data_IF_012298047213
#
_entry.id   IF_012298047213
#
_cell.length_a   1.000
_cell.length_b   1.000
_cell.length_c   1.000
_cell.angle_alpha   90.00
_cell.angle_beta   90.00
_cell.angle_gamma   90.00
#
_symmetry.space_group_name_H-M   'P 1'
#
loop_
_entity.id
_entity.type
_entity.pdbx_description
1 polymer ?
#
# COMPACT_ATOMS: atom_id res chain seq x y z
N UNK A 1 -20.44 -4.94 -9.19
CA UNK A 1 -20.07 -3.47 -8.37
C UNK A 1 -18.80 -3.42 -7.90
N UNK A 2 -18.01 -2.38 -8.08
CA UNK A 2 -16.50 -2.57 -7.25
C UNK A 2 -16.68 -2.70 -6.05
N UNK A 3 -15.60 -4.33 -5.47
CA UNK A 3 -15.99 -4.73 -4.16
C UNK A 3 -14.70 -5.99 -4.27
N UNK A 4 -14.96 -6.69 -2.68
CA UNK A 4 -14.05 -8.01 -2.93
C UNK A 4 -14.98 -8.69 -3.04
N UNK A 5 -14.62 -10.29 -2.99
CA UNK A 5 -15.25 -11.45 -3.17
C UNK A 5 -16.02 -11.98 -2.17
N UNK A 6 -15.38 -11.56 -0.41
CA UNK A 6 -15.84 -12.23 0.67
C UNK A 6 -15.28 -12.73 1.32
N UNK A 7 -13.80 -13.41 0.54
CA UNK A 7 -13.04 -14.33 1.30
C UNK A 7 -11.56 -13.72 2.07
N UNK A 8 -11.26 -14.32 2.98
CA UNK A 8 -10.50 -13.93 3.70
C UNK A 8 -8.84 -13.58 2.71
N UNK A 9 -8.28 -12.43 3.16
CA UNK A 9 -7.29 -12.15 2.30
C UNK A 9 -6.26 -13.42 3.31
N UNK A 10 -5.45 -14.03 2.54
CA UNK A 10 -4.01 -15.01 2.71
C UNK A 10 -3.04 -14.12 2.06
N UNK A 11 -1.61 -13.85 2.82
CA UNK A 11 -0.72 -13.21 2.56
C UNK A 11 0.19 -14.13 1.67
N UNK A 12 0.03 -13.51 0.64
CA UNK A 12 1.49 -14.01 -0.64
C UNK A 12 2.83 -14.67 0.13
N UNK A 13 3.15 -13.20 0.62
CA UNK A 13 4.67 -13.32 1.51
C UNK A 13 4.94 -14.11 2.46
N UNK A 14 3.84 -14.39 2.97
CA UNK A 14 3.97 -15.51 4.22
C UNK A 14 3.89 -16.61 3.53
N UNK A 15 3.33 -16.99 2.44
CA UNK A 15 3.31 -18.42 1.67
C UNK A 15 4.81 -18.32 1.09
N UNK A 16 5.82 -17.26 0.49
CA UNK A 16 6.41 -17.90 -0.22
C UNK A 16 7.60 -17.91 1.26
N UNK A 17 7.75 -17.33 2.27
CA UNK A 17 8.54 -17.38 3.25
C UNK A 17 8.18 -18.67 4.35
N UNK A 18 7.28 -19.84 4.27
CA UNK A 18 6.70 -20.77 4.76
C UNK A 18 7.62 -22.00 3.18
N UNK A 19 7.87 -21.42 2.11
CA UNK A 19 8.19 -22.10 1.50
C UNK A 19 9.57 -22.16 1.66
N UNK A 20 10.42 -21.51 2.12
CA UNK A 20 11.61 -21.00 2.03
C UNK A 20 12.32 -20.19 0.86
N UNK A 21 11.73 -19.78 0.12
CA UNK A 21 11.81 -18.78 -1.33
C UNK A 21 12.82 -17.64 -0.89
N UNK A 22 12.16 -17.05 0.13
CA UNK A 22 12.41 -15.75 0.26
C UNK A 22 12.29 -15.48 1.98
N UNK A 23 13.48 -14.94 2.61
CA UNK A 23 13.56 -14.93 3.99
C UNK A 23 13.00 -13.84 4.51
N UNK A 24 12.68 -13.49 5.40
CA UNK A 24 11.69 -12.80 6.25
C UNK A 24 12.17 -11.38 6.03
N UNK A 25 13.66 -11.15 6.49
CA UNK A 25 14.19 -10.33 6.40
C UNK A 25 13.84 -9.04 5.28
N UNK A 26 14.36 -10.21 3.61
CA UNK A 26 14.01 -9.98 2.61
C UNK A 26 12.58 -9.44 2.51
N UNK A 27 11.63 -9.82 2.90
CA UNK A 27 9.82 -9.71 2.18
C UNK A 27 9.90 -8.75 1.87
N UNK A 28 9.37 -8.17 0.83
CA UNK A 28 8.82 -6.74 0.19
C UNK A 28 7.94 -7.25 -0.89
N UNK A 29 7.54 -5.61 -1.20
CA UNK A 29 6.68 -5.94 -2.45
C UNK A 29 7.30 -5.85 -4.33
N UNK A 30 8.98 -5.15 -3.67
CA UNK A 30 9.61 -5.67 -4.91
C UNK A 30 10.42 -6.73 -5.09
N UNK A 31 10.44 -7.27 -3.98
CA UNK A 31 10.82 -9.07 -3.97
C UNK A 31 10.03 -9.87 -4.04
N UNK A 32 8.84 -9.81 -3.56
CA UNK A 32 7.58 -10.77 -4.54
C UNK A 32 7.73 -10.50 -6.43
N UNK A 33 7.90 -9.19 -6.38
CA UNK A 33 7.86 -9.00 -8.24
C UNK A 33 8.60 -9.51 -8.61
N UNK A 34 10.17 -9.80 -8.11
CA UNK A 34 11.38 -10.15 -8.81
C UNK A 34 11.28 -11.67 -8.56
N UNK A 35 10.55 -12.16 -7.43
CA UNK A 35 10.60 -13.64 -7.62
C UNK A 35 9.40 -14.08 -8.62
N UNK A 36 8.20 -13.38 -8.81
CA UNK A 36 7.60 -13.75 -10.14
C UNK A 36 7.85 -13.74 -11.42
N UNK A 37 9.31 -12.37 -11.70
CA UNK A 37 9.58 -12.34 -13.19
C UNK A 37 10.70 -13.37 -13.39
N UNK A 38 11.13 -14.01 -12.21
CA UNK A 38 12.44 -15.58 -12.25
C UNK A 38 11.60 -16.52 -12.49
N UNK A 39 10.19 -16.81 -11.89
CA UNK A 39 9.56 -18.05 -12.10
C UNK A 39 8.34 -18.29 -13.31
N UNK A 40 7.86 -19.56 -13.71
CA UNK A 40 6.94 -19.80 -14.61
C UNK A 40 5.81 -19.45 -14.33
N UNK A 41 5.18 -19.34 -15.30
CA UNK A 41 3.99 -18.40 -15.31
C UNK A 41 2.80 -19.60 -14.36
N UNK A 42 2.88 -20.79 -14.57
CA UNK A 42 2.37 -21.73 -13.98
C UNK A 42 2.51 -21.77 -12.29
N UNK A 43 3.56 -21.45 -12.38
CA UNK A 43 4.10 -21.22 -10.49
C UNK A 43 3.89 -20.18 -9.76
N UNK A 44 3.73 -18.90 -10.81
CA UNK A 44 2.84 -17.60 -10.27
C UNK A 44 1.93 -18.07 -9.99
N UNK A 45 0.69 -18.44 -11.07
CA UNK A 45 -0.74 -19.29 -10.83
C UNK A 45 -0.99 -19.75 -9.66
N UNK A 46 -0.15 -20.48 -9.48
CA UNK A 46 -0.69 -21.59 -7.96
C UNK A 46 -0.08 -20.68 -6.49
N UNK A 47 0.49 -19.86 -6.69
CA UNK A 47 1.04 -19.03 -5.93
C UNK A 47 0.07 -18.01 -5.59
N UNK A 48 -0.42 -17.49 -6.47
CA UNK A 48 -1.83 -16.31 -6.61
C UNK A 48 -2.92 -17.17 -6.21
N UNK A 49 -3.16 -18.81 -6.91
CA UNK A 49 -4.43 -19.36 -6.03
C UNK A 49 -4.95 -19.63 -4.76
N UNK A 50 -3.02 -19.68 -4.30
CA UNK A 50 -3.23 -19.52 -2.59
C UNK A 50 -4.22 -18.78 -1.76
N UNK A 51 -4.40 -17.42 -2.75
CA UNK A 51 -5.38 -16.54 -2.01
C UNK A 51 -6.09 -16.36 -2.67
N UNK A 52 -7.55 -16.30 -2.01
CA UNK A 52 -8.92 -16.78 -2.42
C UNK A 52 -9.32 -15.27 -2.59
N UNK A 53 -9.04 -13.91 -2.02
CA UNK A 53 -9.34 -12.57 -2.26
C UNK A 53 -9.49 -12.52 -3.37
N UNK A 54 -10.09 -12.15 -4.02
CA UNK A 54 -10.46 -11.54 -5.24
C UNK A 54 -10.84 -10.17 -5.48
N UNK A 55 -10.06 -9.06 -6.38
CA UNK A 55 -10.33 -7.59 -6.32
C UNK A 55 -11.50 -7.05 -7.42
N UNK A 56 -12.39 -6.53 -7.58
CA UNK A 56 -12.77 -6.28 -8.58
C UNK A 56 -12.49 -4.57 -8.96
N UNK A 57 -11.77 -3.94 -10.31
CA UNK A 57 -12.15 -3.14 -10.74
C UNK A 57 -13.46 -2.54 -11.98
N UNK A 58 -13.52 -1.40 -11.45
CA UNK A 58 -14.11 -0.75 -12.20
C UNK A 58 -13.37 0.21 -13.34
N UNK A 59 -14.02 0.36 -14.82
CA UNK A 59 -13.41 2.01 -15.66
C UNK A 59 -13.30 3.43 -14.87
N UNK A 60 -12.53 3.73 -14.66
CA UNK A 60 -12.61 5.16 -13.66
C UNK A 60 -11.71 6.42 -15.13
N UNK A 61 -12.57 7.32 -15.09
CA UNK A 61 -11.66 8.60 -15.68
C UNK A 61 -10.75 8.62 -15.40
N UNK A 62 -9.76 9.18 -15.74
CA UNK A 62 -8.39 9.50 -15.24
C UNK A 62 -8.56 10.74 -14.18
N UNK A 63 -8.24 10.76 -13.04
CA UNK A 63 -7.85 11.85 -11.64
C UNK A 63 -6.86 11.27 -11.40
N UNK A 64 -6.55 12.84 -11.19
CA UNK A 64 -5.29 13.38 -10.02
C UNK A 64 -5.38 12.22 -9.11
N UNK A 65 -4.08 11.89 -8.41
CA UNK A 65 -3.66 10.97 -7.34
C UNK A 65 -4.60 11.55 -5.89
N UNK A 66 -5.31 11.56 -5.88
CA UNK A 66 -5.44 12.15 -4.53
C UNK A 66 -5.49 11.26 -2.79
N UNK A 67 -4.81 11.70 -2.26
CA UNK A 67 -4.64 11.19 -0.64
C UNK A 67 -6.28 11.22 0.14
N UNK A 68 -5.93 10.66 1.18
CA UNK A 68 -6.98 10.47 2.10
C UNK A 68 -7.85 11.52 2.50
N UNK A 69 -6.99 12.99 2.11
CA UNK A 69 -6.89 13.81 2.50
C UNK A 69 -8.10 14.61 1.07
N UNK A 70 -8.23 13.87 0.20
CA UNK A 70 -8.87 14.44 -0.93
C UNK A 70 -8.00 15.53 -1.86
N UNK A 71 -6.86 16.20 -1.49
CA UNK A 71 -6.08 16.74 -1.84
C UNK A 71 -4.66 16.38 -2.80
N UNK A 72 -4.76 16.64 -3.92
CA UNK A 72 -3.75 16.39 -5.18
C UNK A 72 -2.38 15.70 -4.57
N UNK A 73 -1.91 14.83 -4.64
CA UNK A 73 -0.51 14.34 -3.76
C UNK A 73 0.49 15.13 -4.53
N UNK A 74 1.43 16.04 -4.05
CA UNK A 74 2.54 16.10 -4.91
C UNK A 74 3.49 15.10 -4.55
N UNK A 75 4.17 14.86 -5.51
CA UNK A 75 5.46 13.67 -4.83
C UNK A 75 6.47 14.34 -3.92
N UNK A 76 7.23 13.11 -3.22
CA UNK A 76 8.35 13.86 -1.92
C UNK A 76 7.67 15.06 -1.31
N UNK A 77 6.47 15.64 -1.05
CA UNK A 77 6.04 16.34 -0.63
C UNK A 77 4.91 15.98 0.50
N UNK A 78 4.92 14.69 0.31
CA UNK A 78 3.41 14.20 1.10
C UNK A 78 3.69 13.02 1.94
N UNK A 79 3.07 12.49 2.70
CA UNK A 79 3.19 11.25 3.47
C UNK A 79 1.81 10.90 3.65
N UNK A 80 1.90 10.01 4.36
CA UNK A 80 0.71 8.98 5.21
C UNK A 80 0.99 8.89 6.19
N UNK A 81 0.64 9.37 7.72
CA UNK A 81 0.36 9.46 8.56
C UNK A 81 -1.11 8.66 9.07
N UNK A 82 -0.82 8.28 10.84
CA UNK A 82 -2.22 7.67 11.28
C UNK A 82 -2.94 8.79 11.81
N UNK A 83 -4.38 8.48 12.10
CA UNK A 83 -4.95 9.54 12.54
C UNK A 83 -4.27 10.07 14.04
N UNK A 84 -4.15 9.06 14.80
CA UNK A 84 -3.93 9.58 16.20
C UNK A 84 -2.50 10.61 15.93
N UNK A 85 -1.86 9.79 15.19
CA UNK A 85 -0.53 10.82 15.15
C UNK A 85 -0.54 12.10 14.45
N UNK A 86 -1.71 12.13 13.39
CA UNK A 86 -1.69 13.45 12.94
C UNK A 86 -2.12 14.29 14.00
N UNK A 87 -3.47 14.25 14.68
CA UNK A 87 -3.96 14.91 15.81
C UNK A 87 -2.65 15.68 16.67
N UNK A 88 -1.62 14.95 16.75
CA UNK A 88 -0.34 15.22 17.68
C UNK A 88 0.38 16.27 16.60
N UNK A 89 0.53 15.65 15.48
CA UNK A 89 1.50 16.61 14.59
C UNK A 89 1.02 17.77 14.18
N UNK A 90 0.01 18.06 14.53
CA UNK A 90 -1.16 18.90 14.45
C UNK A 90 -0.51 20.37 15.40
N UNK A 91 -0.51 20.13 16.76
CA UNK A 91 0.30 20.83 17.65
C UNK A 91 1.62 20.80 17.58
N UNK A 92 2.18 19.62 17.25
CA UNK A 92 4.03 19.75 17.14
C UNK A 92 4.62 20.39 16.17
N UNK A 93 4.44 21.66 15.46
CA UNK A 93 5.00 22.08 14.38
C UNK A 93 6.95 21.96 14.26
N UNK A 94 7.27 21.76 15.42
CA UNK A 94 8.34 22.55 15.68
C UNK A 94 9.81 21.25 15.10
N UNK A 95 9.68 20.46 15.34
CA UNK A 95 11.03 19.66 14.67
C UNK A 95 10.82 18.23 14.05
N UNK A 96 10.88 17.67 12.76
CA UNK A 96 11.45 16.58 12.04
C UNK A 96 12.75 16.98 11.59
N UNK A 97 13.39 16.29 11.43
CA UNK A 97 14.87 16.93 11.08
C UNK A 97 14.22 16.01 9.85
N UNK A 98 14.04 16.92 8.60
CA UNK A 98 13.67 16.54 6.94
C UNK A 98 14.59 17.44 6.57
N UNK A 99 15.30 17.05 5.18
CA UNK A 99 15.94 17.71 4.65
C UNK A 99 14.88 18.79 4.12
N UNK A 100 15.21 20.23 3.75
CA UNK A 100 14.93 21.40 3.86
C UNK A 100 13.66 21.22 2.72
N UNK A 101 12.51 20.87 2.93
CA UNK A 101 10.96 21.83 1.94
C UNK A 101 10.10 21.42 3.01
N UNK A 102 9.01 22.42 2.65
CA UNK A 102 7.83 22.95 3.46
C UNK A 102 6.90 21.65 2.71
N UNK A 103 6.58 21.13 3.62
CA UNK A 103 5.02 19.87 3.87
C UNK A 103 4.03 20.55 4.05
N UNK A 104 2.72 20.42 2.90
CA UNK A 104 1.58 20.97 2.93
C UNK A 104 1.19 19.70 3.83
N UNK A 105 0.81 19.64 4.56
CA UNK A 105 -0.40 18.62 5.67
C UNK A 105 -1.83 19.28 5.41
N UNK A 106 -2.56 18.59 4.51
CA UNK A 106 -3.78 18.86 4.13
C UNK A 106 -4.50 17.82 4.87
N UNK A 107 -5.62 18.15 5.38
CA UNK A 107 -6.90 17.27 6.03
C UNK A 107 -7.70 16.99 5.31
N UNK A 108 -8.45 15.67 5.96
CA UNK A 108 -9.64 15.54 5.47
C UNK A 108 -9.94 14.50 6.83
N UNK A 109 -10.90 14.85 7.69
CA UNK A 109 -12.18 14.04 8.13
C UNK A 109 -13.62 13.85 7.68
N UNK A 110 -13.78 12.50 7.38
CA UNK A 110 -14.66 11.74 7.06
C UNK A 110 -14.71 10.60 7.62
N UNK A 111 -15.58 10.53 8.67
CA UNK A 111 -16.03 8.84 8.93
C UNK A 111 -17.21 8.61 8.16
N UNK A 112 -16.82 6.96 7.52
CA UNK A 112 -18.45 5.97 7.20
C UNK A 112 -17.75 6.24 5.57
#
# INVERSE_FOLDING_TARGET
>A
MPGKNGWPYRSIGKVLIDRGEVKKEDMSMQAIREWGEKHSEAEVRELLEQNPSFVFFKPQSFAPVKGASAVPLIGRTSVALTAALFRLARLCWRRCRCWTTTVNLAVSTSYV
#
